data_IF_708116972428
#
_entry.id   IF_708116972428
#
_cell.length_a   1.000
_cell.length_b   1.000
_cell.length_c   1.000
_cell.angle_alpha   90.00
_cell.angle_beta   90.00
_cell.angle_gamma   90.00
#
_symmetry.space_group_name_H-M   'P 1'
#
loop_
_entity.id
_entity.type
_entity.pdbx_description
1 polymer ?
#
# COMPACT_ATOMS: atom_id res chain seq x y z
N UNK A 1 5.03 -30.54 -2.55
CA UNK A 1 5.07 -30.48 -2.36
C UNK A 1 5.01 -29.21 -2.52
N UNK A 2 5.53 -29.10 -1.95
CA UNK A 2 4.92 -28.32 -2.51
C UNK A 2 5.52 -27.53 -2.75
N UNK A 3 5.30 -27.21 -2.26
CA UNK A 3 5.29 -26.71 -2.70
C UNK A 3 5.72 -25.39 -3.26
N UNK A 4 5.47 -26.24 -2.98
CA UNK A 4 5.83 -25.36 -3.08
C UNK A 4 5.66 -24.38 -3.45
N UNK A 5 5.56 -24.51 -2.82
CA UNK A 5 5.27 -23.77 -2.95
C UNK A 5 6.29 -23.02 -2.68
N UNK A 6 5.89 -23.57 -2.19
CA UNK A 6 6.99 -22.38 -1.47
C UNK A 6 7.42 -21.54 -1.82
N UNK A 7 7.94 -21.57 -2.76
CA UNK A 7 8.31 -20.52 -2.87
C UNK A 7 7.52 -19.50 -3.32
N UNK A 8 6.85 -19.49 -2.53
CA UNK A 8 5.92 -18.89 -2.54
C UNK A 8 6.64 -17.73 -2.24
N UNK A 9 7.33 -17.38 -2.13
CA UNK A 9 7.79 -16.42 -1.39
C UNK A 9 7.19 -14.63 -1.93
N UNK A 10 6.97 -14.94 -3.04
CA UNK A 10 5.79 -13.31 -3.43
C UNK A 10 4.82 -13.57 -1.96
N UNK A 11 4.55 -14.22 -1.78
CA UNK A 11 3.39 -13.99 -0.75
C UNK A 11 3.44 -12.77 0.19
N UNK A 12 4.59 -13.37 0.74
CA UNK A 12 5.04 -12.35 2.00
C UNK A 12 4.78 -10.81 1.20
N UNK A 13 4.90 -10.54 0.45
CA UNK A 13 4.74 -9.43 -0.19
C UNK A 13 3.81 -8.77 -0.08
N UNK A 14 2.51 -9.40 0.23
CA UNK A 14 1.03 -8.88 0.10
C UNK A 14 0.76 -8.54 1.36
N UNK A 15 1.41 -9.35 2.62
CA UNK A 15 0.66 -8.76 3.36
C UNK A 15 1.68 -7.62 4.36
N UNK A 16 0.89 -6.67 5.11
CA UNK A 16 2.00 -5.94 6.29
C UNK A 16 1.14 -4.95 7.48
N UNK A 17 1.97 -4.96 8.00
CA UNK A 17 1.23 -5.00 9.41
C UNK A 17 1.29 -3.25 10.15
N UNK A 18 -0.06 -3.15 10.55
CA UNK A 18 -0.33 -1.67 10.83
C UNK A 18 -0.18 -1.81 12.06
N UNK A 19 0.11 -0.52 12.56
CA UNK A 19 0.64 -0.18 13.95
C UNK A 19 -0.51 1.35 14.20
N UNK A 20 -1.34 1.09 14.79
CA UNK A 20 -1.84 2.42 15.49
C UNK A 20 -1.74 3.04 17.51
N UNK A 21 -1.57 3.83 17.46
CA UNK A 21 -1.27 5.23 18.41
C UNK A 21 -0.16 4.53 18.91
N UNK A 22 0.28 4.32 19.74
CA UNK A 22 1.82 4.21 19.75
C UNK A 22 2.09 5.49 20.11
N UNK A 23 1.70 6.20 21.18
CA UNK A 23 2.32 7.69 21.75
C UNK A 23 3.72 7.03 21.64
N UNK A 24 4.54 7.63 20.69
CA UNK A 24 5.96 8.07 21.09
C UNK A 24 6.06 8.77 22.28
N UNK A 25 6.61 8.46 23.10
CA UNK A 25 7.12 9.52 24.11
C UNK A 25 8.01 10.23 24.20
N UNK A 26 8.84 9.69 22.99
CA UNK A 26 10.39 10.14 22.47
C UNK A 26 10.31 10.57 20.91
N UNK A 27 9.50 11.89 20.52
CA UNK A 27 9.74 12.07 19.43
C UNK A 27 10.92 12.33 18.73
N UNK A 28 12.31 11.90 19.65
CA UNK A 28 13.24 12.25 18.61
C UNK A 28 13.62 10.61 18.39
N UNK A 29 13.20 10.06 18.33
CA UNK A 29 13.51 8.50 18.67
C UNK A 29 12.70 8.38 17.17
N UNK A 30 13.20 7.49 16.35
CA UNK A 30 11.87 7.14 14.94
C UNK A 30 11.53 6.09 15.41
N UNK A 31 10.06 5.90 15.05
CA UNK A 31 9.17 4.83 15.77
C UNK A 31 9.30 3.58 15.61
N UNK A 32 9.51 3.01 16.95
CA UNK A 32 9.55 1.78 16.86
C UNK A 32 8.63 0.99 16.28
N UNK A 33 8.33 0.61 15.35
CA UNK A 33 8.05 -0.33 14.58
C UNK A 33 9.00 -1.15 13.83
N UNK A 34 8.60 -1.78 13.84
CA UNK A 34 8.97 -3.63 13.25
C UNK A 34 9.32 -3.10 11.73
N UNK A 35 10.46 -3.27 11.08
CA UNK A 35 10.04 -3.05 9.21
C UNK A 35 9.30 -3.66 8.62
N UNK A 36 9.07 -2.53 8.14
CA UNK A 36 7.79 -2.99 6.83
C UNK A 36 6.86 -2.72 7.86
N UNK A 37 6.60 -2.33 9.08
CA UNK A 37 5.30 -2.20 9.40
C UNK A 37 4.91 -0.64 8.78
N UNK A 38 3.88 -0.12 8.83
CA UNK A 38 2.91 0.98 8.38
C UNK A 38 2.26 1.78 9.71
N UNK A 39 3.06 3.03 10.67
CA UNK A 39 2.16 3.50 11.29
C UNK A 39 1.22 4.34 11.13
N UNK A 40 0.34 4.86 11.93
CA UNK A 40 -0.91 5.53 11.72
C UNK A 40 -1.02 6.43 13.11
N UNK A 41 -1.32 7.39 12.92
CA UNK A 41 -1.59 7.80 14.57
C UNK A 41 -2.80 7.85 15.00
N UNK A 42 -3.63 7.06 14.32
CA UNK A 42 -4.64 7.28 15.08
C UNK A 42 -6.06 6.23 13.92
N UNK A 43 -7.02 5.44 14.75
CA UNK A 43 -7.00 4.25 13.56
C UNK A 43 -8.18 5.56 12.29
N UNK A 44 -8.32 6.34 12.82
CA UNK A 44 -9.22 7.53 11.92
C UNK A 44 -8.20 7.62 10.76
N UNK A 45 -6.85 7.85 10.88
CA UNK A 45 -5.93 8.25 9.77
C UNK A 45 -5.94 6.46 9.33
N UNK A 46 -6.09 5.87 9.50
CA UNK A 46 -6.11 4.49 8.94
C UNK A 46 -7.08 3.84 8.21
N UNK A 47 -8.41 4.23 9.12
CA UNK A 47 -9.15 3.93 8.20
C UNK A 47 -9.47 4.78 6.77
N UNK A 48 -9.23 6.24 7.03
CA UNK A 48 -8.98 7.33 5.61
C UNK A 48 -8.05 6.41 4.34
N UNK A 49 -6.89 5.96 4.24
CA UNK A 49 -5.90 5.41 3.61
C UNK A 49 -6.26 4.48 3.32
N UNK A 50 -7.01 3.50 4.10
CA UNK A 50 -6.67 1.78 3.65
C UNK A 50 -8.59 1.76 3.65
N UNK A 51 -9.24 2.67 3.08
CA UNK A 51 -10.85 2.68 3.11
C UNK A 51 -10.89 1.93 1.65
N UNK A 52 -12.57 1.18 1.81
CA UNK A 52 -12.61 0.33 0.78
C UNK A 52 -12.31 0.78 -0.13
N UNK A 53 -12.64 1.90 -0.64
CA UNK A 53 -12.08 2.09 -2.37
C UNK A 53 -10.62 1.84 -2.56
N UNK A 54 -9.66 2.23 -1.36
CA UNK A 54 -8.33 2.38 -1.85
C UNK A 54 -7.96 0.89 -1.83
N UNK A 55 -8.24 -0.13 -1.00
CA UNK A 55 -8.02 -0.99 -0.32
C UNK A 55 -8.65 -2.12 -2.33
N UNK A 56 -9.78 -1.51 -2.72
CA UNK A 56 -10.37 -1.77 -3.98
C UNK A 56 -9.04 -1.74 -4.83
N UNK A 57 -8.43 -0.37 -5.04
CA UNK A 57 -7.46 -0.17 -5.96
C UNK A 57 -6.25 -0.61 -5.57
N UNK A 58 -5.61 -1.42 -4.05
CA UNK A 58 -4.48 -1.83 -4.25
C UNK A 58 -4.92 -3.23 -5.01
N UNK A 59 -5.98 -4.09 -4.82
CA UNK A 59 -6.83 -5.58 -5.62
C UNK A 59 -6.22 -5.46 -6.94
N UNK A 60 -6.76 -4.36 -7.47
CA UNK A 60 -6.93 -3.90 -8.97
C UNK A 60 -5.16 -3.88 -9.08
N UNK A 61 -4.75 -3.14 -8.47
CA UNK A 61 -2.87 -2.72 -9.06
C UNK A 61 -2.44 -4.26 -9.10
N UNK A 62 -2.20 -5.39 -7.92
CA UNK A 62 -2.34 -6.35 -8.04
C UNK A 62 -2.22 -7.38 -8.81
N UNK A 63 -4.30 -7.38 -9.05
CA UNK A 63 -4.82 -8.54 -10.35
C UNK A 63 -4.29 -7.93 -11.85
N UNK A 64 -3.95 -6.42 -12.13
CA UNK A 64 -4.37 -6.01 -13.39
C UNK A 64 -2.87 -5.68 -13.98
N UNK A 65 -1.75 -4.79 -12.96
CA UNK A 65 -0.29 -4.72 -13.27
C UNK A 65 -0.65 -3.87 -14.01
N UNK A 66 -1.11 -2.85 -13.97
CA UNK A 66 -0.92 -1.71 -15.03
C UNK A 66 0.25 -1.68 -15.45
N UNK A 67 0.75 -0.97 -16.64
CA UNK A 67 2.07 -0.07 -17.13
C UNK A 67 2.04 1.05 -17.21
N UNK A 68 0.69 1.85 -16.66
CA UNK A 68 0.72 3.01 -16.99
C UNK A 68 -0.72 3.67 -16.26
N UNK A 69 -0.65 5.09 -15.72
CA UNK A 69 -1.86 5.42 -14.76
C UNK A 69 -2.93 5.44 -15.48
N UNK A 70 -2.73 5.87 -16.86
CA UNK A 70 -3.79 5.99 -18.13
C UNK A 70 -4.58 4.66 -18.25
N UNK A 71 -3.73 3.53 -18.19
CA UNK A 71 -3.92 2.15 -18.40
C UNK A 71 -5.06 2.14 -16.69
N UNK A 72 -4.48 2.24 -15.80
CA UNK A 72 -5.50 1.98 -14.70
C UNK A 72 -6.67 2.56 -14.68
N UNK A 73 -6.41 3.82 -14.87
CA UNK A 73 -7.76 4.77 -15.38
C UNK A 73 -9.01 4.07 -16.06
N UNK A 74 -8.48 3.69 -17.11
CA UNK A 74 -9.31 3.02 -17.77
C UNK A 74 -10.37 1.93 -17.12
N UNK A 75 -9.47 1.46 -16.33
CA UNK A 75 -10.34 -0.19 -15.61
C UNK A 75 -11.13 0.50 -14.08
N UNK A 76 -10.45 1.24 -13.83
CA UNK A 76 -11.14 2.00 -12.32
C UNK A 76 -12.24 3.19 -12.80
N UNK A 77 -12.18 3.68 -13.67
CA UNK A 77 -13.16 4.69 -14.00
C UNK A 77 -12.81 5.95 -13.08
N UNK A 78 -11.00 6.04 -12.58
CA UNK A 78 -11.06 7.44 -11.87
C UNK A 78 -10.53 8.30 -12.76
N UNK A 79 -9.98 9.21 -12.78
CA UNK A 79 -9.08 10.37 -13.84
C UNK A 79 -7.86 10.07 -13.40
N UNK A 80 -6.96 10.42 -14.00
CA UNK A 80 -5.17 10.10 -13.77
C UNK A 80 -5.00 11.10 -13.12
N UNK A 81 -5.39 12.50 -12.99
CA UNK A 81 -5.19 13.48 -11.56
C UNK A 81 -5.32 12.77 -10.40
N UNK A 82 -6.61 12.53 -10.28
CA UNK A 82 -6.83 11.61 -8.73
C UNK A 82 -6.45 10.46 -8.37
N UNK A 83 -5.75 9.78 -9.52
CA UNK A 83 -5.53 8.73 -9.01
C UNK A 83 -4.12 9.02 -8.65
N UNK A 84 -3.18 10.21 -9.43
CA UNK A 84 -1.98 10.24 -8.86
C UNK A 84 -1.82 10.77 -7.81
N UNK A 85 -2.81 11.21 -7.42
CA UNK A 85 -3.08 12.06 -5.75
C UNK A 85 -3.34 10.77 -4.64
N UNK A 86 -4.02 9.96 -4.95
CA UNK A 86 -4.27 9.09 -3.73
C UNK A 86 -3.19 7.79 -4.15
N UNK A 87 -2.01 7.37 -5.09
CA UNK A 87 -1.53 6.84 -4.93
C UNK A 87 0.09 7.31 -4.65
N UNK A 88 0.61 8.71 -4.64
CA UNK A 88 1.31 9.19 -4.02
C UNK A 88 1.20 9.30 -2.64
N UNK A 89 0.12 9.72 -2.20
CA UNK A 89 -0.88 9.23 -0.46
C UNK A 89 -0.08 8.59 -0.05
N UNK A 90 -0.44 6.92 -1.34
CA UNK A 90 -0.36 5.79 -0.67
C UNK A 90 1.12 5.10 -0.26
N UNK A 91 2.09 5.75 -1.66
CA UNK A 91 3.45 5.77 -1.72
C UNK A 91 4.07 6.12 -0.35
N UNK A 92 3.43 7.21 0.00
CA UNK A 92 4.09 7.73 1.16
C UNK A 92 3.69 6.56 2.37
N UNK A 93 2.73 6.12 2.33
CA UNK A 93 2.82 5.14 3.30
C UNK A 93 3.64 3.69 3.34
N UNK A 94 3.96 3.54 1.91
CA UNK A 94 4.26 2.08 1.40
C UNK A 94 3.57 1.36 1.46
N UNK A 95 2.13 1.49 1.06
CA UNK A 95 1.53 0.60 -0.19
C UNK A 95 1.53 0.51 -1.22
N UNK A 96 2.18 1.29 -1.77
CA UNK A 96 2.23 1.04 -3.53
C UNK A 96 3.74 1.70 -3.59
N UNK A 97 4.29 1.50 -4.92
CA UNK A 97 5.56 1.56 -5.34
C UNK A 97 4.89 2.57 -6.47
N UNK A 98 5.79 3.32 -7.14
CA UNK A 98 5.63 4.51 -8.19
C UNK A 98 7.12 4.11 -9.12
N UNK A 99 7.04 3.76 -9.90
CA UNK A 99 8.05 3.09 -10.75
C UNK A 99 8.14 3.89 -11.84
N UNK A 100 8.85 4.54 -12.65
CA UNK A 100 9.09 5.30 -13.69
C UNK A 100 9.55 4.99 -14.77
N UNK A 101 8.99 4.52 -15.88
CA UNK A 101 9.43 3.78 -16.94
C UNK A 101 9.23 4.54 -18.05
N UNK A 102 10.50 4.94 -18.87
CA UNK A 102 10.21 6.11 -19.92
C UNK A 102 9.58 6.99 -19.43
N UNK A 103 8.43 7.52 -20.11
CA UNK A 103 6.73 8.39 -19.96
C UNK A 103 5.88 8.06 -18.72
N UNK A 104 6.29 6.88 -18.54
CA UNK A 104 5.07 6.60 -18.03
C UNK A 104 5.23 5.88 -16.20
N UNK A 105 4.42 5.89 -15.63
CA UNK A 105 4.16 5.43 -14.18
C UNK A 105 4.13 4.56 -13.86
N UNK A 106 4.28 3.49 -13.40
CA UNK A 106 4.16 2.24 -13.32
C UNK A 106 3.36 2.12 -12.04
N UNK A 107 2.67 1.83 -11.34
CA UNK A 107 2.38 1.82 -10.03
C UNK A 107 1.96 0.35 -9.69
N UNK A 108 2.40 0.33 -8.76
CA UNK A 108 3.04 -1.69 -8.16
C UNK A 108 2.34 -1.35 -6.73
N UNK A 109 1.34 -2.70 -6.23
CA UNK A 109 0.56 -2.67 -5.04
C UNK A 109 1.79 -3.54 -3.98
N UNK A 110 2.47 -2.83 -2.70
CA UNK A 110 3.23 -3.35 -1.99
C UNK A 110 2.47 -4.13 -1.21
N UNK A 111 1.33 -4.15 -0.93
CA UNK A 111 0.48 -4.88 -0.19
C UNK A 111 -0.91 -5.27 -0.40
N UNK A 112 -2.06 -5.88 -0.11
CA UNK A 112 -3.00 -6.10 -0.05
C UNK A 112 -3.73 -7.17 1.19
N UNK A 113 -3.41 -7.22 2.00
CA UNK A 113 -3.43 -7.75 3.23
C UNK A 113 -2.63 -7.39 3.96
N UNK A 114 -3.73 -6.92 4.89
CA UNK A 114 -3.35 -6.20 6.09
C UNK A 114 -3.79 -6.52 7.79
N UNK A 115 -2.65 -6.34 8.59
CA UNK A 115 -2.96 -7.00 9.80
C UNK A 115 -3.03 -5.55 10.45
N UNK A 116 -3.92 -5.41 11.42
CA UNK A 116 -3.93 -3.70 12.79
C UNK A 116 -3.94 -4.56 13.53
N UNK A 117 -2.55 -3.83 14.60
CA UNK A 117 -2.28 -3.87 15.87
C UNK A 117 -3.17 -2.64 16.44
N UNK A 118 -3.67 -2.81 17.55
CA UNK A 118 -4.22 -1.84 17.55
C UNK A 118 -3.27 -1.54 19.49
N UNK A 119 -2.92 0.06 19.96
CA UNK A 119 -2.21 -0.03 21.20
C UNK A 119 -3.00 -0.38 22.05
#
# INVERSE_FOLDING_TARGET
MTDSDTCRSPVQSTFRRCVIGGERKDRSAPPQVAEGAIAFSTLSSLAAVLSDENRRLLRLLRELQPRSLTELSEHCGRKVPSLSRTLRMMEGYGLVELRRVGASVVPSAMATRFLIELD
#
